data_IF_272933077840
#
_entry.id   IF_272933077840
#
_cell.length_a   1.000
_cell.length_b   1.000
_cell.length_c   1.000
_cell.angle_alpha   90.00
_cell.angle_beta   90.00
_cell.angle_gamma   90.00
#
_symmetry.space_group_name_H-M   'P 1'
#
loop_
_entity.id
_entity.type
_entity.pdbx_description
1 polymer ?
#
# COMPACT_ATOMS: atom_id res chain seq x y z
N UNK A 1 -11.07 -34.91 -1.17
CA UNK A 1 -11.75 -34.47 0.01
C UNK A 1 -11.70 -33.59 0.59
N UNK A 2 -13.00 -33.53 1.19
CA UNK A 2 -13.70 -31.89 1.16
C UNK A 2 -14.49 -31.59 2.20
N UNK A 3 -15.36 -30.26 3.01
CA UNK A 3 -15.99 -30.58 4.06
C UNK A 3 -16.97 -31.88 3.97
N UNK A 4 -17.69 -31.87 2.52
CA UNK A 4 -19.07 -32.68 2.62
C UNK A 4 -18.37 -34.35 2.85
N UNK A 5 -17.27 -34.72 3.09
CA UNK A 5 -17.04 -35.91 3.07
C UNK A 5 -16.34 -35.62 4.74
N UNK A 6 -15.55 -35.48 4.99
CA UNK A 6 -14.69 -35.21 6.12
C UNK A 6 -15.31 -34.26 7.62
N UNK A 7 -16.21 -33.74 7.35
CA UNK A 7 -16.76 -32.43 8.19
C UNK A 7 -18.28 -32.84 8.40
N UNK A 8 -18.63 -33.80 7.96
CA UNK A 8 -19.96 -34.65 8.35
C UNK A 8 -20.50 -34.72 9.10
N UNK A 9 -19.97 -33.69 10.60
CA UNK A 9 -20.38 -34.43 11.96
C UNK A 9 -20.55 -33.24 12.72
N UNK A 10 -20.81 -33.15 14.14
CA UNK A 10 -20.91 -31.88 15.05
C UNK A 10 -19.89 -31.02 15.34
N UNK A 11 -18.45 -32.14 15.80
CA UNK A 11 -17.07 -31.38 15.53
C UNK A 11 -16.93 -30.59 14.47
N UNK A 12 -16.95 -31.57 13.88
CA UNK A 12 -16.72 -30.77 12.21
C UNK A 12 -17.92 -29.23 12.43
N UNK A 13 -18.80 -29.51 11.91
CA UNK A 13 -19.35 -27.91 12.41
C UNK A 13 -18.34 -27.26 12.98
N UNK A 14 -18.53 -27.71 14.57
CA UNK A 14 -17.53 -26.77 15.13
C UNK A 14 -16.34 -25.93 15.18
N UNK A 15 -15.73 -27.26 14.35
CA UNK A 15 -14.17 -26.80 13.25
C UNK A 15 -14.65 -25.30 12.49
N UNK A 16 -15.68 -26.07 11.57
CA UNK A 16 -16.09 -25.00 10.52
C UNK A 16 -16.46 -23.37 11.15
N UNK A 17 -17.19 -23.41 11.96
CA UNK A 17 -17.53 -22.12 12.91
C UNK A 17 -15.97 -21.37 13.34
N UNK A 18 -15.29 -22.10 13.68
CA UNK A 18 -14.05 -21.72 14.40
C UNK A 18 -13.72 -21.17 13.01
N UNK A 19 -12.74 -22.11 11.90
CA UNK A 19 -12.43 -21.41 10.86
C UNK A 19 -12.91 -20.01 10.46
N UNK A 20 -14.11 -20.18 9.87
CA UNK A 20 -15.04 -18.47 9.50
C UNK A 20 -14.77 -17.72 10.53
N UNK A 21 -14.46 -17.63 11.78
CA UNK A 21 -13.98 -16.80 12.87
C UNK A 21 -13.01 -15.96 12.23
N UNK A 22 -11.69 -17.50 12.51
CA UNK A 22 -10.66 -17.13 12.10
C UNK A 22 -10.17 -16.35 10.73
N UNK A 23 -10.95 -16.75 9.78
CA UNK A 23 -10.86 -16.11 8.65
C UNK A 23 -11.00 -14.62 8.74
N UNK A 24 -12.43 -14.23 8.99
CA UNK A 24 -12.96 -12.85 9.42
C UNK A 24 -11.63 -12.17 10.34
N UNK A 25 -11.08 -12.64 11.68
CA UNK A 25 -10.05 -11.98 12.14
C UNK A 25 -9.20 -11.74 11.13
N UNK A 26 -8.60 -12.37 10.49
CA UNK A 26 -7.47 -12.61 9.44
C UNK A 26 -7.64 -11.25 8.60
N UNK A 27 -9.08 -11.08 7.89
CA UNK A 27 -9.64 -10.12 6.66
C UNK A 27 -9.47 -8.94 7.73
N UNK A 28 -9.90 -8.70 8.82
CA UNK A 28 -9.98 -7.81 9.65
C UNK A 28 -8.32 -7.19 10.02
N UNK A 29 -7.46 -7.67 10.28
CA UNK A 29 -6.44 -7.72 10.30
C UNK A 29 -5.74 -6.93 8.72
N UNK A 30 -6.18 -7.68 7.81
CA UNK A 30 -5.72 -7.15 6.94
C UNK A 30 -6.65 -5.46 6.33
N UNK A 31 -7.39 -5.18 6.55
CA UNK A 31 -7.68 -4.11 6.27
C UNK A 31 -7.43 -2.98 7.36
N UNK A 32 -7.37 -3.30 8.43
CA UNK A 32 -6.64 -2.37 9.36
C UNK A 32 -4.95 -2.01 8.33
N UNK A 33 -4.68 -3.17 8.41
CA UNK A 33 -3.22 -3.26 7.66
C UNK A 33 -3.23 -2.08 6.24
N UNK A 34 -4.27 -2.43 5.23
CA UNK A 34 -4.53 -1.43 4.28
C UNK A 34 -4.74 -0.21 4.50
N UNK A 35 -5.82 -0.04 5.60
CA UNK A 35 -6.13 1.41 6.01
C UNK A 35 -4.92 2.20 6.15
N UNK A 36 -4.00 1.59 7.02
CA UNK A 36 -2.75 2.14 7.40
C UNK A 36 -1.84 2.80 6.70
N UNK A 37 -1.57 1.62 5.16
CA UNK A 37 -0.71 2.36 4.00
C UNK A 37 -1.67 3.29 3.23
N UNK A 38 -2.99 3.61 3.43
CA UNK A 38 -3.45 4.33 2.25
C UNK A 38 -2.94 5.85 3.60
N UNK A 39 -3.52 5.87 4.64
CA UNK A 39 -2.27 6.81 6.14
C UNK A 39 -1.13 7.14 5.71
N UNK A 40 -0.30 6.04 5.14
CA UNK A 40 1.06 6.41 4.80
C UNK A 40 1.19 7.41 3.72
N UNK A 41 0.93 6.75 2.53
CA UNK A 41 0.98 7.38 1.45
C UNK A 41 0.45 8.71 1.46
N UNK A 42 -1.15 8.57 1.75
CA UNK A 42 -1.40 10.66 1.91
C UNK A 42 -0.70 11.16 2.60
N UNK A 43 0.29 10.55 3.79
CA UNK A 43 1.05 11.66 4.33
C UNK A 43 2.28 11.83 4.04
N UNK A 44 2.81 11.29 3.27
CA UNK A 44 3.93 10.61 2.40
C UNK A 44 3.79 12.05 1.15
N UNK A 45 2.72 11.86 0.57
CA UNK A 45 2.54 12.97 -0.74
C UNK A 45 2.66 14.41 0.13
N UNK A 46 2.12 14.88 1.14
CA UNK A 46 1.68 15.51 2.06
C UNK A 46 3.06 16.02 1.99
N UNK A 47 4.05 15.46 2.44
CA UNK A 47 5.61 15.54 3.29
C UNK A 47 6.40 16.25 1.84
N UNK A 48 6.19 15.42 0.36
CA UNK A 48 6.92 15.75 -0.87
C UNK A 48 5.98 16.63 -1.31
N UNK A 49 4.73 17.06 -1.06
CA UNK A 49 4.19 18.78 -1.69
C UNK A 49 4.76 19.73 -0.57
N UNK A 50 5.00 19.44 0.63
CA UNK A 50 5.67 20.52 1.22
C UNK A 50 6.94 20.96 0.64
N UNK A 51 8.09 19.95 0.59
CA UNK A 51 9.47 20.29 -0.23
C UNK A 51 9.22 21.14 -1.21
N UNK A 52 8.01 20.88 -2.48
CA UNK A 52 8.04 21.58 -3.44
C UNK A 52 7.72 23.14 -3.43
N UNK A 53 6.64 23.60 -2.59
CA UNK A 53 6.02 24.67 -2.20
C UNK A 53 7.44 25.37 -1.32
N UNK A 54 8.36 24.52 -0.50
CA UNK A 54 9.27 25.31 0.20
C UNK A 54 10.39 26.09 -0.83
N UNK A 55 10.79 25.58 -2.24
CA UNK A 55 11.78 26.27 -2.96
C UNK A 55 11.25 27.48 -3.70
N UNK A 56 9.78 27.52 -3.71
CA UNK A 56 9.08 29.29 -4.51
C UNK A 56 10.57 30.11 -4.12
N UNK A 57 11.32 30.15 -3.42
CA UNK A 57 12.01 31.26 -2.90
C UNK A 57 13.22 31.17 -3.80
N UNK A 58 13.55 30.29 -4.97
CA UNK A 58 14.58 30.29 -5.77
C UNK A 58 14.11 30.65 -7.48
N UNK A 59 13.12 31.19 -7.14
CA UNK A 59 12.54 32.26 -8.67
C UNK A 59 13.07 33.44 -8.96
N UNK A 60 14.67 34.00 -8.07
CA UNK A 60 15.52 34.75 -8.46
C UNK A 60 16.72 34.12 -8.95
N UNK A 61 17.19 32.99 -9.61
CA UNK A 61 17.62 32.60 -10.44
C UNK A 61 17.32 33.22 -11.24
N UNK A 62 19.10 33.47 -12.80
CA UNK A 62 18.38 34.08 -13.96
C UNK A 62 18.05 32.78 -14.89
N UNK A 63 16.51 32.99 -15.10
CA UNK A 63 15.74 31.86 -16.12
C UNK A 63 16.75 31.19 -17.12
N UNK A 64 18.04 32.03 -17.53
CA UNK A 64 19.17 30.62 -18.10
C UNK A 64 19.42 29.87 -17.40
N UNK A 65 20.49 30.21 -16.69
CA UNK A 65 20.82 28.94 -15.88
C UNK A 65 20.37 27.57 -16.18
N UNK A 66 21.47 26.41 -16.82
CA UNK A 66 21.24 25.36 -16.71
C UNK A 66 20.64 24.46 -15.32
N UNK A 67 21.62 24.99 -14.20
CA UNK A 67 21.12 24.28 -13.32
C UNK A 67 20.18 24.50 -12.48
N UNK A 68 19.99 26.25 -12.78
CA UNK A 68 18.23 26.25 -12.40
C UNK A 68 17.18 26.22 -12.94
N UNK A 69 17.32 25.58 -14.36
CA UNK A 69 16.29 24.96 -14.71
C UNK A 69 16.13 23.08 -14.94
N UNK A 70 17.34 22.79 -14.34
CA UNK A 70 17.65 21.43 -13.69
C UNK A 70 16.65 21.32 -12.13
N UNK A 71 17.43 22.18 -11.90
CA UNK A 71 16.34 21.85 -10.62
C UNK A 71 14.96 22.56 -10.37
N UNK A 72 14.85 23.37 -10.96
CA UNK A 72 12.80 23.47 -10.75
C UNK A 72 12.62 22.14 -12.10
N UNK A 73 12.88 21.59 -12.65
CA UNK A 73 12.49 20.33 -13.65
C UNK A 73 12.36 19.10 -12.24
N UNK A 74 13.36 19.33 -11.31
CA UNK A 74 13.49 18.39 -10.56
C UNK A 74 12.44 18.63 -9.21
N UNK A 75 12.36 19.97 -8.63
CA UNK A 75 11.12 20.43 -7.55
C UNK A 75 9.94 19.66 -8.56
N UNK A 76 9.32 19.90 -9.95
CA UNK A 76 8.28 20.00 -10.31
C UNK A 76 7.89 18.46 -10.35
N UNK A 77 8.65 17.50 -10.76
CA UNK A 77 8.67 15.80 -10.84
C UNK A 77 8.56 15.38 -9.60
N UNK A 78 8.82 16.08 -8.57
CA UNK A 78 8.68 15.54 -7.15
C UNK A 78 7.36 16.23 -6.62
N UNK A 79 6.68 17.24 -7.09
CA UNK A 79 5.17 17.31 -7.05
C UNK A 79 4.68 16.70 -8.16
N UNK A 80 4.99 15.77 -9.00
CA UNK A 80 4.53 14.70 -9.67
C UNK A 80 4.40 13.91 -8.91
N UNK A 81 4.92 13.40 -8.17
CA UNK A 81 5.15 12.39 -7.76
C UNK A 81 4.02 12.26 -6.09
N UNK A 82 3.86 13.58 -5.32
CA UNK A 82 3.55 13.95 -4.59
C UNK A 82 1.96 13.70 -4.99
N UNK A 83 1.48 13.89 -6.55
CA UNK A 83 -0.09 13.62 -6.93
C UNK A 83 0.00 12.27 -6.65
N UNK A 84 0.91 11.20 -7.46
CA UNK A 84 0.68 10.42 -7.90
C UNK A 84 0.39 9.10 -6.38
N UNK A 85 1.38 9.43 -5.47
CA UNK A 85 1.16 9.23 -3.85
C UNK A 85 -0.42 9.12 -3.75
N UNK A 86 -0.46 10.33 -3.50
CA UNK A 86 -1.96 10.83 -3.17
C UNK A 86 -3.23 10.04 -3.79
N UNK A 87 -3.36 10.36 -5.15
CA UNK A 87 -4.05 8.83 -5.98
C UNK A 87 -3.75 7.56 -5.74
N UNK A 88 -2.58 6.94 -5.31
CA UNK A 88 -2.40 5.77 -4.83
C UNK A 88 -3.53 5.32 -3.36
N UNK A 89 -3.52 6.45 -2.40
CA UNK A 89 -3.96 6.56 -1.14
C UNK A 89 -5.82 6.35 -1.75
N UNK A 90 -5.89 7.37 -2.46
CA UNK A 90 -7.14 7.36 -3.12
C UNK A 90 -7.73 5.83 -3.54
N UNK A 91 -7.56 5.36 -4.53
CA UNK A 91 -7.02 4.47 -5.39
C UNK A 91 -7.61 3.39 -4.42
N UNK A 92 -6.40 2.96 -3.68
CA UNK A 92 -6.38 2.02 -2.44
C UNK A 92 -7.64 1.85 -1.62
N UNK A 93 -7.86 3.22 -1.32
CA UNK A 93 -9.25 3.68 -0.26
C UNK A 93 -10.31 3.26 -1.15
N UNK A 94 -10.59 3.75 -2.10
CA UNK A 94 -11.76 3.61 -3.10
C UNK A 94 -11.89 1.99 -3.16
N UNK A 95 -11.18 1.44 -4.09
CA UNK A 95 -10.65 -0.01 -4.55
C UNK A 95 -10.68 -1.09 -3.80
N UNK A 96 -9.16 -1.54 -3.61
CA UNK A 96 -9.03 -3.07 -2.75
C UNK A 96 -9.63 -2.78 -1.61
N UNK A 97 -9.55 -1.53 -0.79
CA UNK A 97 -9.65 -1.53 0.60
C UNK A 97 -11.29 -1.79 0.62
N UNK A 98 -12.21 -0.85 -0.06
CA UNK A 98 -13.98 -1.11 0.06
C UNK A 98 -14.54 -2.35 0.14
N UNK A 99 -13.92 -3.17 -1.23
CA UNK A 99 -13.75 -4.07 -1.82
C UNK A 99 -13.56 -5.66 -0.42
N UNK A 100 -12.37 -5.35 0.04
CA UNK A 100 -12.04 -6.40 1.72
C UNK A 100 -13.69 -6.04 2.60
N UNK A 101 -13.84 -4.57 2.71
CA UNK A 101 -14.84 -4.05 3.47
C UNK A 101 -16.50 -4.88 3.09
N UNK A 102 -16.03 -4.83 1.97
CA UNK A 102 -17.78 -6.18 1.75
C UNK A 102 -17.60 -7.60 1.90
N UNK A 103 -15.87 -7.82 1.78
CA UNK A 103 -16.17 -9.29 1.30
C UNK A 103 -16.32 -9.76 3.18
N UNK A 104 -15.72 -9.08 4.02
CA UNK A 104 -15.72 -8.96 4.95
C UNK A 104 -17.47 -9.37 5.85
N UNK A 105 -18.13 -8.19 5.53
CA UNK A 105 -19.86 -8.38 5.65
C UNK A 105 -20.09 -9.67 5.05
N UNK A 106 -19.95 -10.28 3.58
CA UNK A 106 -20.52 -10.91 3.03
C UNK A 106 -20.20 -12.95 4.24
N UNK A 107 -19.16 -12.71 4.59
CA UNK A 107 -18.40 -13.34 5.46
C UNK A 107 -19.07 -13.61 6.51
N UNK A 108 -19.55 -11.97 7.40
CA UNK A 108 -20.17 -12.24 8.35
C UNK A 108 -21.83 -12.70 8.23
N UNK A 109 -22.35 -12.13 7.51
CA UNK A 109 -23.60 -13.30 6.79
C UNK A 109 -23.55 -14.28 6.35
N UNK A 110 -22.63 -14.59 5.36
CA UNK A 110 -22.86 -16.21 5.41
C UNK A 110 -22.55 -17.23 6.81
N UNK A 111 -21.96 -16.79 7.58
CA UNK A 111 -21.20 -17.48 9.10
C UNK A 111 -22.77 -17.71 9.55
N UNK A 112 -23.68 -16.48 9.92
CA UNK A 112 -25.02 -16.72 10.34
C UNK A 112 -25.82 -17.81 9.49
N UNK A 113 -25.71 -17.28 8.06
CA UNK A 113 -27.00 -18.10 7.49
C UNK A 113 -26.67 -19.86 7.83
N UNK A 114 -24.93 -19.99 7.47
CA UNK A 114 -24.26 -21.79 7.83
C UNK A 114 -25.10 -22.02 8.70
N UNK A 115 -24.79 -21.59 9.77
CA UNK A 115 -25.33 -21.96 11.66
C UNK A 115 -26.71 -22.33 11.25
N UNK A 116 -27.69 -21.03 11.25
CA UNK A 116 -29.35 -21.23 11.15
C UNK A 116 -29.23 -22.44 10.23
N UNK A 117 -29.28 -22.53 8.94
CA UNK A 117 -29.16 -23.78 7.88
C UNK A 117 -28.67 -25.25 8.68
N UNK A 118 -27.59 -25.17 9.43
CA UNK A 118 -27.10 -26.81 10.11
C UNK A 118 -28.10 -26.62 11.32
N UNK A 119 -28.28 -25.60 12.26
CA UNK A 119 -29.30 -26.14 13.27
C UNK A 119 -31.00 -26.46 12.82
N UNK A 120 -30.73 -25.97 11.82
CA UNK A 120 -32.65 -26.46 11.16
C UNK A 120 -32.30 -28.44 10.56
N UNK A 121 -31.51 -28.24 10.09
CA UNK A 121 -31.27 -29.66 9.40
C UNK A 121 -31.15 -30.71 11.04
N UNK A 122 -30.42 -30.29 11.78
CA UNK A 122 -30.73 -31.20 12.88
C UNK A 122 -31.92 -31.14 13.86
N UNK A 123 -32.64 -29.93 13.68
CA UNK A 123 -33.78 -29.62 14.25
C UNK A 123 -35.01 -30.49 13.42
N UNK A 124 -34.69 -30.54 12.14
CA UNK A 124 -35.42 -31.23 11.38
C UNK A 124 -35.49 -32.96 11.66
N UNK A 125 -34.55 -33.75 11.42
CA UNK A 125 -33.89 -34.74 11.94
C UNK A 125 -33.98 -35.01 13.27
N UNK A 126 -34.00 -34.31 14.20
CA UNK A 126 -34.52 -34.83 15.70
C UNK A 126 -35.93 -34.66 15.92
N UNK A 127 -36.58 -34.02 15.41
CA UNK A 127 -38.40 -34.14 15.44
C UNK A 127 -38.38 -35.55 14.48
N UNK A 128 -38.21 -35.78 13.67
CA UNK A 128 -38.26 -36.79 12.89
C UNK A 128 -37.86 -38.04 13.32
N UNK A 129 -36.65 -38.29 13.66
CA UNK A 129 -36.13 -39.46 14.21
C UNK A 129 -36.34 -39.57 15.84
N UNK A 130 -36.81 -38.90 16.36
CA UNK A 130 -36.60 -38.98 17.82
C UNK A 130 -38.13 -38.80 18.47
N UNK A 131 -38.52 -37.23 18.07
CA UNK A 131 -39.86 -36.97 18.76
C UNK A 131 -40.73 -37.53 18.41
N UNK A 132 -41.37 -37.25 17.03
CA UNK A 132 -41.98 -38.56 16.51
C UNK A 132 -42.18 -39.92 16.47
N UNK A 133 -41.20 -40.47 16.52
CA UNK A 133 -41.12 -41.76 17.00
C UNK A 133 -41.24 -42.73 18.03
N UNK A 134 -41.12 -41.41 19.32
CA UNK A 134 -41.05 -41.69 20.56
C UNK A 134 -43.09 -41.55 21.07
N UNK A 135 -43.56 -40.81 20.52
CA UNK A 135 -44.57 -40.35 20.75
C UNK A 135 -45.50 -41.76 19.96
N UNK A 136 -45.14 -41.59 18.40
CA UNK A 136 -45.73 -42.90 18.11
C UNK A 136 -45.95 -44.38 19.09
N UNK A 137 -44.53 -44.88 19.50
CA UNK A 137 -44.33 -45.88 20.23
C UNK A 137 -44.64 -46.21 21.26
N UNK A 138 -44.86 -44.67 22.49
CA UNK A 138 -46.00 -44.63 23.50
C UNK A 138 -47.14 -44.53 23.41
N UNK A 139 -47.26 -44.02 22.08
CA UNK A 139 -49.04 -44.40 21.98
C UNK A 139 -49.71 -45.99 21.88
N UNK A 140 -48.04 -46.59 20.99
CA UNK A 140 -48.48 -47.94 20.61
C UNK A 140 -48.51 -48.81 21.79
N UNK A 141 -47.49 -48.63 22.42
CA UNK A 141 -47.41 -49.19 23.90
C UNK A 141 -48.86 -48.70 24.99
N UNK A 142 -49.53 -48.12 25.18
CA UNK A 142 -50.59 -48.01 25.36
C UNK A 142 -51.82 -48.60 24.80
N UNK A 143 -51.65 -48.27 23.52
CA UNK A 143 -52.89 -49.37 22.80
C UNK A 143 -53.37 -50.89 22.53
N UNK A 144 -51.71 -51.20 23.23
CA UNK A 144 -51.50 -52.74 23.16
C UNK A 144 -51.77 -53.29 24.52
N UNK A 145 -51.38 -52.55 25.83
CA UNK A 145 -52.15 -52.48 27.18
C UNK A 145 -53.40 -52.72 26.86
N UNK A 146 -53.87 -51.83 26.64
CA UNK A 146 -55.81 -51.79 26.64
C UNK A 146 -56.22 -52.67 25.34
N UNK A 147 -55.80 -53.49 24.80
CA UNK A 147 -55.76 -54.18 23.56
C UNK A 147 -55.86 -55.35 24.07
N UNK A 148 -54.65 -55.58 25.09
CA UNK A 148 -54.42 -57.11 25.75
C UNK A 148 -55.48 -56.94 27.01
N UNK A 149 -55.78 -56.22 27.70
CA UNK A 149 -56.77 -55.93 28.56
C UNK A 149 -58.00 -56.46 28.25
N UNK A 150 -58.37 -55.47 27.46
CA UNK A 150 -60.11 -56.00 26.36
C UNK A 150 -59.59 -57.42 26.39
N UNK A 151 -58.84 -58.40 25.64
CA UNK A 151 -58.97 -59.61 25.46
C UNK A 151 -59.15 -60.17 26.71
N UNK A 152 -58.72 -60.25 27.94
CA UNK A 152 -58.57 -60.91 29.19
C UNK A 152 -59.86 -60.77 29.82
N UNK A 153 -60.64 -59.31 29.53
CA UNK A 153 -62.19 -59.01 30.07
C UNK A 153 -63.05 -60.15 28.85
N UNK A 154 -62.88 -60.02 27.78
CA UNK A 154 -63.45 -61.09 27.01
C UNK A 154 -63.35 -62.47 27.16
N UNK A 155 -62.33 -62.96 27.53
CA UNK A 155 -62.48 -64.13 27.60
C UNK A 155 -62.64 -64.65 29.09
N UNK A 156 -62.82 -63.66 29.69
CA UNK A 156 -63.44 -64.07 31.80
C UNK A 156 -64.67 -64.05 31.42
N UNK A 157 -65.36 -63.37 30.28
CA UNK A 157 -67.30 -63.20 30.25
C UNK A 157 -67.94 -64.57 30.36
N UNK A 158 -68.97 -64.77 31.14
CA UNK A 158 -69.42 -65.63 31.25
C UNK A 158 -70.79 -66.17 30.75
N UNK A 159 -71.51 -65.22 30.90
CA UNK A 159 -72.92 -64.77 30.30
C UNK A 159 -73.09 -64.10 28.79
N UNK A 160 -73.95 -65.05 27.98
CA UNK A 160 -74.10 -64.23 26.49
C UNK A 160 -74.19 -62.62 26.39
N UNK A 161 -75.09 -62.31 27.16
CA UNK A 161 -75.60 -60.69 26.51
C UNK A 161 -74.10 -59.83 27.35
N UNK A 162 -73.26 -60.16 28.17
CA UNK A 162 -72.09 -59.35 28.74
C UNK A 162 -70.70 -59.96 27.85
N UNK A 163 -70.94 -61.32 27.48
CA UNK A 163 -70.01 -61.32 26.36
C UNK A 163 -70.06 -61.00 24.92
N UNK A 164 -70.84 -60.62 24.78
CA UNK A 164 -71.08 -59.73 23.41
C UNK A 164 -70.58 -58.10 23.46
N UNK A 165 -71.40 -57.67 24.65
CA UNK A 165 -70.78 -56.37 25.06
C UNK A 165 -68.74 -56.11 25.24
N UNK A 166 -68.56 -57.32 25.73
CA UNK A 166 -67.02 -57.28 25.70
C UNK A 166 -66.66 -57.39 24.64
N UNK A 167 -66.91 -58.74 24.04
CA UNK A 167 -66.69 -58.88 22.28
C UNK A 167 -66.29 -57.45 21.55
N UNK A 168 -67.24 -56.64 21.51
CA UNK A 168 -67.27 -55.09 20.95
C UNK A 168 -66.15 -54.37 21.17
N UNK A 169 -66.03 -54.31 22.29
CA UNK A 169 -65.14 -53.51 22.87
C UNK A 169 -63.55 -54.06 22.63
N UNK A 170 -63.39 -55.79 22.35
CA UNK A 170 -62.54 -55.93 21.84
C UNK A 170 -61.79 -55.92 20.42
N UNK A 171 -62.82 -55.71 19.71
CA UNK A 171 -62.68 -55.76 18.25
C UNK A 171 -62.50 -54.15 18.40
N UNK A 172 -62.73 -53.20 19.00
CA UNK A 172 -62.91 -52.07 19.12
C UNK A 172 -61.76 -51.80 19.09
N UNK A 173 -60.77 -52.12 20.56
CA UNK A 173 -59.30 -51.80 20.70
C UNK A 173 -58.36 -52.53 19.71
N UNK A 174 -58.66 -53.95 19.44
CA UNK A 174 -57.92 -54.25 18.15
C UNK A 174 -57.69 -53.16 16.79
N UNK A 175 -58.55 -52.75 16.64
CA UNK A 175 -58.94 -52.11 15.05
C UNK A 175 -58.32 -50.72 15.41
N UNK A 176 -58.29 -50.06 16.82
CA UNK A 176 -57.02 -48.81 17.16
C UNK A 176 -55.87 -49.39 16.88
N UNK A 177 -55.59 -50.43 17.73
CA UNK A 177 -54.21 -50.91 17.80
C UNK A 177 -53.65 -50.87 15.89
N UNK A 178 -54.21 -51.65 15.48
CA UNK A 178 -54.29 -51.94 14.09
C UNK A 178 -53.45 -50.60 13.30
N UNK A 179 -54.50 -49.80 13.59
CA UNK A 179 -54.86 -48.62 12.93
C UNK A 179 -53.05 -47.90 12.91
N UNK A 180 -52.53 -47.82 14.18
CA UNK A 180 -51.67 -47.51 15.40
C UNK A 180 -50.37 -48.08 14.66
N UNK A 181 -50.75 -49.01 14.67
CA UNK A 181 -49.54 -50.14 13.99
C UNK A 181 -48.95 -50.03 12.92
N UNK A 182 -49.87 -49.62 11.92
CA UNK A 182 -49.52 -49.19 10.33
C UNK A 182 -49.26 -47.87 10.59
N UNK A 183 -49.80 -47.10 11.36
CA UNK A 183 -49.12 -45.58 11.61
C UNK A 183 -47.44 -45.77 12.16
N UNK A 184 -47.53 -46.16 12.76
CA UNK A 184 -45.98 -46.80 14.12
C UNK A 184 -45.36 -47.14 12.48
N UNK A 185 -45.34 -48.08 11.24
CA UNK A 185 -44.65 -48.87 10.73
C UNK A 185 -44.05 -47.78 9.36
N UNK A 186 -44.88 -46.74 9.02
CA UNK A 186 -44.96 -45.87 8.41
C UNK A 186 -43.81 -44.59 8.71
N UNK A 187 -44.52 -44.30 9.79
CA UNK A 187 -43.70 -43.36 10.65
C UNK A 187 -42.11 -43.77 10.85
N UNK A 188 -41.98 -44.89 10.97
CA UNK A 188 -40.25 -45.63 11.17
C UNK A 188 -39.88 -45.54 9.30
N UNK A 189 -40.49 -46.11 8.63
CA UNK A 189 -40.12 -46.02 7.19
C UNK A 189 -39.76 -44.29 6.86
N UNK A 190 -40.29 -43.63 7.17
CA UNK A 190 -40.41 -41.82 7.04
C UNK A 190 -38.90 -41.27 7.61
N UNK A 191 -38.94 -41.99 9.31
CA UNK A 191 -37.46 -41.48 9.46
C UNK A 191 -36.56 -41.98 9.18
N UNK A 192 -36.40 -43.46 8.95
CA UNK A 192 -35.11 -43.71 8.14
C UNK A 192 -34.69 -43.53 7.11
N UNK A 193 -35.58 -42.78 5.94
CA UNK A 193 -35.24 -42.08 4.63
C UNK A 193 -35.02 -40.78 4.82
N UNK A 194 -35.23 -39.86 5.93
CA UNK A 194 -34.84 -38.82 6.82
C UNK A 194 -33.70 -39.11 6.90
N UNK A 195 -33.61 -39.88 7.74
CA UNK A 195 -32.02 -40.07 8.09
C UNK A 195 -30.98 -40.17 7.51
N UNK A 196 -31.40 -41.32 6.17
CA UNK A 196 -30.34 -41.55 4.91
C UNK A 196 -30.12 -40.06 4.09
N UNK A 197 -31.21 -39.55 3.69
CA UNK A 197 -31.66 -38.39 2.87
C UNK A 197 -30.49 -37.03 3.84
N UNK A 198 -30.56 -36.81 5.36
CA UNK A 198 -29.75 -36.17 5.91
C UNK A 198 -28.13 -36.47 5.52
N UNK A 199 -27.86 -37.82 6.25
CA UNK A 199 -25.93 -38.19 6.19
C UNK A 199 -25.68 -38.49 4.82
N UNK A 200 -26.45 -38.60 3.64
CA UNK A 200 -26.26 -38.63 2.39
C UNK A 200 -26.38 -37.26 0.96
N UNK A 201 -27.52 -36.49 1.92
CA UNK A 201 -27.81 -35.67 0.68
C UNK A 201 -27.24 -33.85 1.19
N UNK A 202 -28.33 -33.75 2.58
CA UNK A 202 -28.46 -33.33 2.78
C UNK A 202 -27.43 -32.16 3.87
N UNK A 203 -27.06 -32.83 4.24
CA UNK A 203 -25.71 -32.43 5.00
C UNK A 203 -24.68 -31.85 4.01
N UNK A 204 -24.51 -33.16 3.39
CA UNK A 204 -23.12 -33.06 2.87
C UNK A 204 -23.28 -31.77 1.68
N UNK A 205 -24.51 -31.92 1.20
CA UNK A 205 -24.92 -30.46 -0.07
C UNK A 205 -24.53 -29.30 1.13
N UNK A 206 -24.81 -28.83 2.12
CA UNK A 206 -24.69 -27.91 2.40
C UNK A 206 -23.31 -27.79 2.98
N UNK A 207 -22.66 -28.39 2.96
CA UNK A 207 -20.87 -28.34 3.07
C UNK A 207 -20.60 -28.49 2.18
N UNK A 208 -21.00 -28.83 0.84
CA UNK A 208 -20.17 -28.94 -0.25
C UNK A 208 -20.30 -27.16 -0.87
N UNK A 209 -21.80 -26.69 -0.74
CA UNK A 209 -21.73 -25.10 -1.11
C UNK A 209 -20.99 -24.07 0.00
N UNK A 210 -20.99 -24.42 0.87
CA UNK A 210 -19.93 -24.10 2.31
C UNK A 210 -18.81 -24.03 1.65
N UNK A 211 -18.50 -24.99 1.15
CA UNK A 211 -16.51 -25.11 1.02
C UNK A 211 -16.62 -24.31 -0.57
N UNK A 212 -17.45 -24.67 -1.38
CA UNK A 212 -17.27 -23.88 -3.07
C UNK A 212 -17.29 -22.06 -2.71
N UNK A 213 -17.95 -22.16 -1.60
CA UNK A 213 -18.54 -20.41 -1.61
C UNK A 213 -16.76 -19.84 -0.73
N UNK A 214 -16.57 -20.97 0.03
CA UNK A 214 -15.22 -20.30 0.83
C UNK A 214 -13.84 -20.15 -0.35
N UNK A 215 -13.80 -21.05 -1.63
CA UNK A 215 -13.08 -20.88 -2.47
C UNK A 215 -13.24 -19.78 -3.67
N UNK A 216 -14.51 -19.55 -3.45
CA UNK A 216 -14.89 -18.25 -4.36
C UNK A 216 -14.25 -16.95 -3.77
N UNK A 217 -14.58 -17.21 -2.87
CA UNK A 217 -14.18 -15.76 -1.57
C UNK A 217 -12.40 -15.66 -1.30
N UNK A 218 -11.96 -16.88 -1.64
CA UNK A 218 -10.33 -16.62 -1.61
C UNK A 218 -9.93 -16.25 -2.64
N UNK A 219 -10.63 -16.90 -4.37
CA UNK A 219 -10.19 -16.06 -5.21
C UNK A 219 -10.41 -14.62 -5.01
N UNK A 220 -11.91 -13.76 -4.35
CA UNK A 220 -11.79 -13.05 -4.38
C UNK A 220 -10.88 -12.24 -3.90
N UNK A 221 -10.18 -12.34 -2.62
CA UNK A 221 -9.34 -11.96 -1.54
C UNK A 221 -7.59 -12.17 -2.24
N UNK A 222 -7.51 -12.72 -3.32
CA UNK A 222 -6.34 -13.01 -4.34
C UNK A 222 -6.27 -12.18 -5.29
N UNK A 223 -7.66 -11.62 -5.59
CA UNK A 223 -8.07 -10.41 -6.80
C UNK A 223 -7.48 -9.07 -5.78
N UNK A 224 -8.17 -9.12 -4.89
CA UNK A 224 -8.15 -7.79 -3.80
C UNK A 224 -5.96 -7.60 -3.55
N UNK A 225 -5.59 -8.71 -3.32
CA UNK A 225 -3.92 -8.24 -2.78
C UNK A 225 -3.63 -8.18 -4.21
N UNK A 226 -3.57 -8.52 -5.48
CA UNK A 226 -2.91 -8.30 -6.70
C UNK A 226 -3.44 -6.86 -6.70
N UNK A 227 -4.83 -5.99 -6.48
CA UNK A 227 -4.77 -4.91 -6.81
C UNK A 227 -4.19 -4.02 -6.07
N UNK A 228 -3.86 -4.38 -4.59
CA UNK A 228 -3.30 -3.58 -4.02
C UNK A 228 -1.63 -3.77 -4.17
N UNK A 229 -1.25 -4.82 -4.69
CA UNK A 229 -0.12 -4.81 -5.14
C UNK A 229 0.08 -3.44 -6.29
N UNK A 230 -0.63 -3.97 -7.40
CA UNK A 230 -0.60 -3.04 -8.61
C UNK A 230 -0.50 -1.31 -7.94
N UNK A 231 -1.41 -0.76 -7.33
CA UNK A 231 -1.73 0.64 -6.78
C UNK A 231 -0.42 0.98 -6.49
N UNK A 232 -0.07 0.21 -5.41
CA UNK A 232 0.87 0.97 -4.09
C UNK A 232 2.34 -0.01 -4.83
N UNK A 233 2.37 -0.11 -5.76
CA UNK A 233 3.99 -0.42 -5.66
C UNK A 233 4.82 1.02 -6.32
N UNK A 234 6.18 0.88 -5.61
CA UNK A 234 6.90 2.26 -5.79
C UNK A 234 7.85 1.90 -7.22
N UNK A 235 7.50 0.80 -7.62
CA UNK A 235 8.46 0.56 -8.70
C UNK A 235 7.69 0.33 -10.23
N UNK A 236 6.45 0.90 -10.23
CA UNK A 236 5.49 0.84 -11.21
C UNK A 236 6.11 1.81 -12.28
N UNK A 237 5.58 1.60 -13.77
CA UNK A 237 6.34 3.01 -15.16
C UNK A 237 5.60 3.89 -14.80
N UNK A 238 5.00 4.70 -14.06
CA UNK A 238 4.77 6.01 -13.65
C UNK A 238 6.23 6.42 -12.69
N UNK A 239 6.36 5.85 -11.68
CA UNK A 239 6.87 6.31 -10.35
C UNK A 239 8.65 6.19 -11.09
N UNK A 240 9.00 5.41 -12.06
CA UNK A 240 9.95 5.32 -12.50
C UNK A 240 9.94 5.79 -13.46
N UNK A 241 9.06 6.44 -14.30
CA UNK A 241 9.12 7.57 -15.82
C UNK A 241 9.74 9.28 -14.85
N UNK A 242 8.73 9.33 -13.38
CA UNK A 242 9.36 10.50 -12.41
C UNK A 242 10.75 10.47 -12.42
N UNK A 243 11.36 9.43 -11.63
CA UNK A 243 12.77 8.85 -11.30
C UNK A 243 13.60 9.68 -12.78
N UNK A 244 13.43 8.58 -13.96
CA UNK A 244 14.34 9.06 -14.81
C UNK A 244 14.04 10.56 -15.55
N UNK A 245 12.86 11.26 -15.01
CA UNK A 245 12.76 12.71 -16.04
C UNK A 245 13.80 13.59 -14.97
N UNK A 246 13.91 12.92 -13.76
CA UNK A 246 14.83 13.85 -12.49
C UNK A 246 16.15 13.66 -12.94
N UNK A 247 16.55 12.29 -13.15
CA UNK A 247 17.87 12.03 -13.48
C UNK A 247 18.63 12.43 -15.00
N UNK A 248 17.74 12.82 -15.80
CA UNK A 248 17.82 13.25 -17.10
C UNK A 248 17.93 14.81 -17.19
N UNK A 249 17.19 15.23 -16.24
CA UNK A 249 17.50 17.07 -15.62
C UNK A 249 19.07 16.94 -15.05
N UNK A 250 19.18 16.62 -14.24
CA UNK A 250 20.80 16.51 -13.92
C UNK A 250 21.56 16.19 -14.89
N UNK A 251 21.22 15.64 -15.84
CA UNK A 251 22.20 14.91 -17.23
C UNK A 251 22.80 15.88 -17.63
N UNK A 252 21.41 17.01 -18.12
CA UNK A 252 21.83 18.13 -19.12
C UNK A 252 22.52 19.17 -18.54
N UNK A 253 23.30 19.45 -17.58
CA UNK A 253 23.88 20.13 -16.90
C UNK A 253 25.27 20.21 -17.30
N UNK A 254 25.63 21.34 -17.49
CA UNK A 254 27.11 21.79 -18.45
C UNK A 254 27.61 22.59 -17.75
N UNK A 255 28.53 22.11 -16.60
CA UNK A 255 29.42 23.41 -15.93
C UNK A 255 29.84 24.53 -16.56
N UNK A 256 30.30 23.78 -17.76
CA UNK A 256 31.04 25.35 -18.80
C UNK A 256 29.95 26.32 -19.53
N UNK A 257 29.06 26.01 -19.48
CA UNK A 257 27.78 26.66 -19.97
C UNK A 257 26.60 27.01 -19.20
N UNK A 258 27.15 27.41 -17.50
CA UNK A 258 26.28 27.51 -16.77
C UNK A 258 25.69 29.82 -17.01
N UNK A 259 26.97 29.75 -16.99
CA UNK A 259 27.10 31.47 -17.30
C UNK A 259 26.64 32.02 -18.63
N UNK A 260 26.93 31.47 -19.65
CA UNK A 260 27.17 31.89 -20.80
C UNK A 260 25.41 32.74 -21.32
N UNK A 261 24.36 32.09 -20.32
CA UNK A 261 23.13 32.64 -20.57
C UNK A 261 23.19 34.38 -20.27
N UNK A 262 23.83 34.19 -18.66
CA UNK A 262 24.42 35.22 -18.11
C UNK A 262 24.82 36.71 -18.44
N UNK A 263 26.23 36.01 -18.93
CA UNK A 263 27.05 36.85 -19.26
C UNK A 263 26.57 37.83 -20.89
N UNK A 264 25.63 36.96 -21.49
CA UNK A 264 24.97 37.67 -22.70
C UNK A 264 23.94 38.71 -22.80
N UNK A 265 23.42 38.30 -21.15
CA UNK A 265 22.10 39.30 -21.01
C UNK A 265 23.07 40.73 -19.98
N UNK A 266 24.34 40.44 -19.16
CA UNK A 266 25.14 41.37 -18.11
C UNK A 266 26.19 41.97 -19.04
N UNK A 267 26.88 41.17 -20.11
CA UNK A 267 28.16 41.59 -20.61
C UNK A 267 28.36 42.96 -20.91
N UNK A 268 29.25 43.93 -20.25
CA UNK A 268 29.43 44.80 -21.35
C UNK A 268 30.96 45.29 -21.67
N UNK A 269 31.60 45.63 -22.50
CA UNK A 269 32.63 46.10 -22.43
C UNK A 269 33.95 46.55 -21.34
N UNK A 270 35.10 46.02 -21.42
CA UNK A 270 35.91 46.68 -20.47
C UNK A 270 35.41 48.20 -19.83
N UNK A 271 35.31 48.69 -18.80
CA UNK A 271 35.58 50.15 -18.66
C UNK A 271 36.92 50.59 -18.48
N UNK A 272 37.64 50.91 -19.34
CA UNK A 272 39.12 51.04 -19.93
C UNK A 272 39.16 52.77 -19.32
N UNK A 273 38.87 53.45 -18.38
CA UNK A 273 39.62 54.59 -17.99
C UNK A 273 40.48 55.39 -19.26
N UNK A 274 40.51 56.33 -19.81
CA UNK A 274 41.95 56.81 -20.84
C UNK A 274 42.70 57.02 -19.72
N UNK A 275 43.97 56.56 -20.39
CA UNK A 275 45.08 56.63 -19.85
C UNK A 275 46.08 57.99 -19.90
N UNK A 276 46.14 58.12 -18.22
CA UNK A 276 46.78 59.25 -18.25
C UNK A 276 48.22 59.78 -19.15
N UNK A 277 47.73 61.49 -19.77
CA UNK A 277 48.79 61.73 -20.59
C UNK A 277 49.52 62.63 -19.84
N UNK A 278 50.80 63.02 -20.64
CA UNK A 278 51.34 64.50 -19.93
C UNK A 278 50.79 65.17 -20.16
N UNK A 279 50.38 66.24 -19.33
CA UNK A 279 49.38 67.69 -19.48
C UNK A 279 49.96 68.76 -20.00
N UNK A 280 50.62 68.94 -21.58
CA UNK A 280 50.88 69.91 -22.28
C UNK A 280 50.43 71.30 -21.70
N UNK A 281 49.29 71.68 -21.08
CA UNK A 281 48.99 72.94 -20.75
C UNK A 281 50.30 73.17 -19.25
N UNK A 282 50.71 72.30 -18.52
CA UNK A 282 51.96 72.73 -17.85
C UNK A 282 53.29 73.24 -18.35
N UNK A 283 53.14 73.21 -19.73
CA UNK A 283 54.48 73.94 -20.15
C UNK A 283 53.94 75.21 -21.00
N UNK A 284 53.06 75.93 -20.85
CA UNK A 284 52.35 77.16 -21.60
C UNK A 284 53.22 78.29 -20.97
N UNK A 285 53.22 78.16 -19.31
CA UNK A 285 54.12 79.18 -18.27
C UNK A 285 55.29 78.86 -18.17
N UNK A 286 56.27 79.00 -19.22
CA UNK A 286 57.57 78.03 -18.79
C UNK A 286 58.29 78.32 -20.22
N UNK A 287 60.16 77.46 -19.74
CA UNK A 287 60.94 77.28 -20.52
C UNK A 287 60.60 76.32 -21.66
N UNK A 288 61.57 76.29 -22.81
CA UNK A 288 61.28 75.59 -24.04
C UNK A 288 61.41 74.16 -23.44
N UNK A 289 60.67 72.88 -22.81
CA UNK A 289 60.51 71.96 -22.68
C UNK A 289 59.63 71.28 -23.59
N UNK A 290 60.22 69.85 -23.60
CA UNK A 290 59.27 68.64 -24.70
C UNK A 290 58.36 68.24 -23.62
N UNK A 291 56.95 68.10 -24.20
CA UNK A 291 56.18 67.41 -23.34
C UNK A 291 56.19 65.68 -23.45
N UNK A 292 56.24 65.08 -21.97
CA UNK A 292 56.69 63.48 -21.86
C UNK A 292 58.14 63.00 -21.52
N UNK A 293 58.77 63.93 -21.79
CA UNK A 293 60.26 63.63 -21.94
C UNK A 293 60.96 63.99 -20.87
N UNK A 294 62.47 63.28 -20.35
CA UNK A 294 63.05 63.62 -19.36
C UNK A 294 63.79 64.92 -19.60
N UNK A 295 64.37 65.97 -18.99
CA UNK A 295 65.03 67.09 -18.91
C UNK A 295 66.09 66.47 -18.58
N UNK A 296 67.33 66.49 -19.35
CA UNK A 296 68.50 65.82 -19.15
C UNK A 296 69.82 66.89 -19.40
N UNK A 297 70.37 67.93 -18.50
CA UNK A 297 71.13 68.48 -18.44
C UNK A 297 71.97 68.61 -17.42
N UNK A 298 73.15 69.72 -17.08
CA UNK A 298 74.37 69.59 -16.12
C UNK A 298 73.71 70.18 -14.67
N UNK A 299 72.30 70.64 -14.73
CA UNK A 299 71.70 70.37 -13.40
C UNK A 299 70.70 69.30 -13.24
N UNK A 300 70.29 68.28 -14.56
CA UNK A 300 69.62 67.27 -13.43
C UNK A 300 69.85 65.99 -13.81
N UNK A 301 71.61 65.72 -14.21
CA UNK A 301 71.89 64.71 -14.49
C UNK A 301 72.40 63.77 -13.33
N UNK A 302 72.61 64.29 -12.10
CA UNK A 302 72.71 63.69 -10.72
C UNK A 302 71.67 63.00 -10.32
N UNK A 303 70.91 63.52 -10.68
CA UNK A 303 69.48 63.36 -9.82
C UNK A 303 68.78 62.11 -10.48
N UNK A 304 68.86 62.53 -11.89
CA UNK A 304 68.43 61.25 -12.61
C UNK A 304 68.83 60.30 -12.29
N UNK A 305 70.53 59.87 -12.38
CA UNK A 305 71.33 59.05 -12.40
C UNK A 305 71.12 58.31 -10.61
N UNK A 306 70.42 59.24 -9.78
CA UNK A 306 69.90 58.79 -8.40
C UNK A 306 68.67 57.87 -8.40
N UNK A 307 67.80 58.31 -9.13
CA UNK A 307 66.27 58.38 -9.42
C UNK A 307 65.93 56.95 -10.25
N UNK A 308 67.16 57.03 -10.95
CA UNK A 308 67.45 55.59 -11.73
C UNK A 308 67.70 54.51 -11.02
N UNK A 309 68.91 54.88 -9.94
CA UNK A 309 69.46 53.54 -9.58
C UNK A 309 68.24 53.37 -8.29
N UNK A 310 67.51 54.15 -7.54
CA UNK A 310 66.57 54.15 -6.72
C UNK A 310 65.53 53.00 -7.50
N UNK A 311 65.18 53.46 -9.01
CA UNK A 311 63.80 52.74 -9.75
C UNK A 311 64.11 51.64 -9.96
N UNK A 312 65.76 50.89 -10.00
CA UNK A 312 66.35 49.76 -10.23
C UNK A 312 66.17 48.70 -9.05
N UNK A 313 66.74 49.37 -8.31
CA UNK A 313 66.32 48.53 -7.36
C UNK A 313 65.07 48.15 -6.29
N UNK A 314 64.23 49.08 -6.58
CA UNK A 314 62.60 48.55 -6.31
C UNK A 314 62.14 47.95 -7.76
N UNK A 315 62.32 48.26 -8.55
CA UNK A 315 62.04 47.17 -9.76
C UNK A 315 62.24 45.96 -9.53
N UNK A 316 63.53 45.69 -9.12
CA UNK A 316 64.75 43.89 -8.74
C UNK A 316 63.53 43.50 -7.29
N UNK A 317 62.96 44.18 -6.46
CA UNK A 317 62.85 44.17 -4.91
C UNK A 317 60.86 43.54 -5.75
N UNK A 318 60.27 44.54 -6.59
CA UNK A 318 59.38 43.65 -7.09
C UNK A 318 59.21 42.91 -7.69
N UNK A 319 59.87 42.79 -8.40
CA UNK A 319 60.54 41.19 -9.58
C UNK A 319 60.47 39.97 -8.49
N UNK A 320 60.86 40.27 -7.65
CA UNK A 320 61.30 38.98 -6.63
C UNK A 320 59.89 38.62 -5.91
N UNK A 321 59.28 39.88 -5.62
CA UNK A 321 58.00 39.46 -4.94
C UNK A 321 56.98 38.91 -6.23
N UNK A 322 57.02 39.34 -7.67
CA UNK A 322 56.66 38.62 -8.32
C UNK A 322 56.85 37.01 -8.46
N UNK A 323 57.93 36.89 -8.87
CA UNK A 323 58.65 35.50 -8.91
C UNK A 323 57.96 34.65 -7.16
N UNK A 324 58.64 35.38 -6.21
CA UNK A 324 57.90 34.49 -4.66
C UNK A 324 56.24 34.15 -4.68
N UNK A 325 55.24 35.05 -5.93
CA UNK A 325 54.02 34.99 -5.70
C UNK A 325 53.70 33.63 -7.16
N UNK A 326 54.24 34.10 -7.96
CA UNK A 326 54.53 32.52 -8.98
C UNK A 326 54.36 31.49 -8.25
N UNK A 327 55.57 31.31 -7.49
CA UNK A 327 56.20 29.91 -6.91
C UNK A 327 54.38 29.67 -5.89
N UNK A 328 53.92 30.28 -5.22
CA UNK A 328 53.33 30.24 -4.21
C UNK A 328 52.14 29.34 -4.76
N UNK A 329 51.61 30.20 -6.33
CA UNK A 329 50.96 30.05 -7.00
C UNK A 329 50.85 28.46 -7.58
N UNK A 330 52.03 28.03 -8.22
CA UNK A 330 52.57 27.00 -8.47
C UNK A 330 52.64 25.55 -6.99
N UNK A 331 52.24 25.79 -6.26
CA UNK A 331 52.34 25.20 -4.89
C UNK A 331 50.87 25.18 -4.48
N UNK A 332 50.26 25.63 -4.47
CA UNK A 332 48.64 25.51 -4.43
C UNK A 332 48.42 24.88 -5.73
N UNK A 333 48.46 25.29 -6.61
CA UNK A 333 48.30 24.01 -8.37
C UNK A 333 48.58 22.64 -7.91
N UNK A 334 49.83 21.99 -7.35
CA UNK A 334 50.52 20.84 -6.57
C UNK A 334 49.18 20.52 -5.93
N UNK A 335 49.19 21.29 -4.55
CA UNK A 335 48.54 20.77 -3.49
C UNK A 335 46.97 20.11 -4.04
N UNK A 336 46.15 21.15 -4.25
CA UNK A 336 44.97 20.86 -5.13
C UNK A 336 44.90 19.36 -6.15
N UNK A 337 45.84 19.47 -6.93
CA UNK A 337 46.09 18.62 -7.73
C UNK A 337 46.28 16.79 -6.74
N UNK A 338 47.06 17.07 -6.07
CA UNK A 338 47.01 15.80 -5.02
C UNK A 338 46.13 15.90 -4.20
N UNK A 339 45.22 16.80 -3.67
CA UNK A 339 43.77 16.60 -3.14
C UNK A 339 43.00 16.04 -3.88
N UNK A 340 42.83 16.58 -5.60
CA UNK A 340 42.15 15.86 -6.22
C UNK A 340 42.31 14.35 -6.46
N UNK A 341 43.41 13.91 -6.72
CA UNK A 341 43.85 12.42 -6.67
C UNK A 341 43.45 11.37 -5.84
N UNK A 342 43.40 12.24 -4.36
CA UNK A 342 43.27 11.16 -3.21
C UNK A 342 41.97 11.51 -2.53
N UNK A 343 40.90 11.99 -3.46
CA UNK A 343 39.36 11.94 -2.85
C UNK A 343 38.57 10.94 -3.15
N UNK A 344 38.42 9.72 -3.27
CA UNK A 344 37.50 8.89 -3.52
C UNK A 344 36.13 9.35 -3.83
N UNK A 345 35.68 9.13 -5.19
CA UNK A 345 34.20 9.39 -6.05
C UNK A 345 33.30 9.23 -4.71
N UNK A 346 32.83 8.63 -3.89
CA UNK A 346 32.25 8.67 -2.69
C UNK A 346 32.12 9.74 -1.52
N UNK A 347 33.03 10.68 -1.21
CA UNK A 347 33.69 11.40 -0.31
C UNK A 347 33.19 12.72 -1.12
N UNK A 348 33.34 12.87 -2.49
CA UNK A 348 32.91 14.28 -3.22
C UNK A 348 31.60 14.89 -3.28
#
# INVERSE_FOLDING_TARGET
>A
MGFSSELCSAQGHGALQQMQEAELRLLEGMRKWMAQRVKSDREYAGLLHHMSLQDSGGRGMSPNSPISQSWAEITSQTEGLSRLLRQHAEDLNSGPLSKLGLLIRERQQLRKTYSEQWQQLQQDLTKAHNQDIEKLKSQYRVLARDSAQARRKYQEASKDKDRDKAKDKYVRSLWKLFAHHNRYVLGVRAAQLHHQHHHQLLLPGLLQSLQDLHQDMACILKEILQEYLEISSLVQDEVAAIHLEMAAAVARIQPEAEYQGFLRQYGSTPDIPPCVTFDESLLEEGELLAAGELQLNELTVESVQHTLTSVTDELAAATETVLSRQEAVTQLQRDLWNEEQNTHPRER
#
